data_IF_663055173556
#
_entry.id   IF_663055173556
#
_cell.length_a   1.000
_cell.length_b   1.000
_cell.length_c   1.000
_cell.angle_alpha   90.00
_cell.angle_beta   90.00
_cell.angle_gamma   90.00
#
_symmetry.space_group_name_H-M   'P 1'
#
loop_
_entity.id
_entity.type
_entity.pdbx_description
1 polymer ?
#
# COMPACT_ATOMS: atom_id res chain seq x y z
N UNK A 1 -28.01 15.95 31.82
CA UNK A 1 -26.99 16.33 31.54
C UNK A 1 -26.28 14.99 31.16
N UNK A 2 -26.11 14.58 30.84
CA UNK A 2 -25.44 12.67 30.53
C UNK A 2 -25.11 12.77 29.14
N UNK A 3 -25.46 13.05 27.51
CA UNK A 3 -25.46 12.80 26.94
C UNK A 3 -24.29 13.42 25.80
N UNK A 4 -23.37 14.22 26.31
CA UNK A 4 -22.04 15.06 25.94
C UNK A 4 -20.76 13.66 25.94
N UNK A 5 -20.42 13.06 26.72
CA UNK A 5 -19.75 11.44 27.00
C UNK A 5 -19.67 10.95 25.65
N UNK A 6 -20.85 10.31 25.75
CA UNK A 6 -20.63 9.25 24.55
C UNK A 6 -20.30 9.61 23.37
N UNK A 7 -20.74 10.51 22.67
CA UNK A 7 -20.24 11.11 21.72
C UNK A 7 -19.19 11.76 21.33
N UNK A 8 -18.48 12.32 22.47
CA UNK A 8 -16.87 12.63 22.39
C UNK A 8 -16.01 10.72 22.42
N UNK A 9 -16.36 10.24 23.24
CA UNK A 9 -15.44 8.93 23.36
C UNK A 9 -15.98 7.90 21.75
N UNK A 10 -16.91 7.95 21.09
CA UNK A 10 -16.77 7.18 19.48
C UNK A 10 -15.82 8.13 18.61
N UNK A 11 -15.74 9.46 18.60
CA UNK A 11 -15.08 9.58 17.95
C UNK A 11 -13.32 9.53 18.03
N UNK A 12 -13.10 8.99 19.11
CA UNK A 12 -11.50 8.72 19.86
C UNK A 12 -11.51 7.21 19.12
N UNK A 13 -12.16 6.67 19.21
CA UNK A 13 -12.28 4.98 18.64
C UNK A 13 -12.68 4.63 17.14
N UNK A 14 -12.91 5.88 16.38
CA UNK A 14 -12.62 5.96 14.81
C UNK A 14 -11.76 6.32 14.57
N UNK A 15 -10.80 7.00 15.49
CA UNK A 15 -9.62 7.44 15.35
C UNK A 15 -8.36 6.59 15.75
N UNK A 16 -9.06 5.48 16.49
CA UNK A 16 -7.35 4.54 16.49
C UNK A 16 -8.15 3.19 15.85
N UNK A 17 -9.17 3.47 14.71
CA UNK A 17 -9.59 1.90 13.87
C UNK A 17 -8.85 2.90 12.81
N UNK A 18 -7.57 1.97 12.64
CA UNK A 18 -6.94 1.66 11.28
C UNK A 18 -5.79 2.41 11.65
N UNK A 19 -5.60 2.98 12.88
CA UNK A 19 -4.03 3.78 13.20
C UNK A 19 -2.68 2.72 13.56
N UNK A 20 -2.14 2.93 12.54
CA UNK A 20 -1.04 2.17 11.76
C UNK A 20 0.06 2.74 12.49
N UNK A 21 0.31 1.93 13.53
CA UNK A 21 1.68 2.50 14.40
C UNK A 21 3.09 2.66 13.96
N UNK A 22 3.93 3.84 14.36
CA UNK A 22 4.75 3.92 13.83
C UNK A 22 6.01 3.16 14.52
N UNK A 23 6.58 2.36 13.65
CA UNK A 23 7.76 1.24 13.99
C UNK A 23 8.57 0.95 12.91
N UNK A 24 10.31 0.66 13.43
CA UNK A 24 11.09 0.67 12.75
C UNK A 24 11.38 -0.96 12.95
N UNK A 25 11.65 -1.75 12.16
CA UNK A 25 11.94 -3.20 11.74
C UNK A 25 13.47 -3.23 11.25
N UNK A 26 14.57 -3.63 11.69
CA UNK A 26 15.77 -4.10 11.44
C UNK A 26 16.02 -5.69 11.88
N UNK A 27 16.25 -6.54 10.11
CA UNK A 27 16.49 -8.11 9.89
C UNK A 27 15.01 -7.84 10.14
N UNK A 28 14.43 -9.08 10.30
CA UNK A 28 13.15 -9.83 10.21
C UNK A 28 12.12 -9.83 11.94
N UNK A 29 11.67 -8.86 11.21
CA UNK A 29 9.91 -8.64 12.45
C UNK A 29 8.73 -8.48 11.58
N UNK A 30 7.80 -8.16 12.49
CA UNK A 30 6.47 -8.05 12.12
C UNK A 30 5.76 -7.13 13.10
N UNK A 31 4.39 -6.33 12.35
CA UNK A 31 3.63 -5.21 13.16
C UNK A 31 2.63 -5.40 12.93
N UNK A 32 1.71 -5.82 14.00
CA UNK A 32 0.42 -6.11 13.91
C UNK A 32 -0.07 -4.58 13.93
N UNK A 33 -1.32 -4.74 12.70
CA UNK A 33 -2.12 -3.41 12.47
C UNK A 33 -3.41 -4.07 13.20
N UNK A 34 -4.32 -3.13 14.20
CA UNK A 34 -5.63 -3.59 15.02
C UNK A 34 -6.55 -3.31 13.92
N UNK A 35 -6.97 -4.52 13.68
CA UNK A 35 -8.24 -4.58 12.40
C UNK A 35 -7.93 -4.70 11.07
N UNK A 36 -6.84 -4.89 10.98
CA UNK A 36 -6.23 -5.10 9.18
C UNK A 36 -5.34 -6.39 9.19
N UNK A 37 -4.67 -6.65 10.39
CA UNK A 37 -3.59 -7.99 10.12
C UNK A 37 -1.93 -7.60 10.50
N UNK A 38 -1.34 -8.86 9.58
CA UNK A 38 0.03 -8.23 10.55
C UNK A 38 1.03 -8.00 9.37
N UNK A 39 1.87 -6.55 9.00
CA UNK A 39 3.25 -6.51 8.41
C UNK A 39 3.69 -6.98 8.33
N UNK A 40 4.44 -8.08 8.11
CA UNK A 40 6.07 -8.57 8.00
C UNK A 40 7.23 -7.52 6.85
N UNK A 41 7.97 -7.62 7.47
CA UNK A 41 9.24 -6.97 7.20
C UNK A 41 10.39 -8.07 7.48
N UNK A 42 11.32 -8.09 5.84
CA UNK A 42 12.49 -9.13 5.80
C UNK A 42 13.46 -8.08 5.50
N UNK A 43 14.77 -7.28 6.34
CA UNK A 43 15.42 -6.74 5.67
C UNK A 43 15.11 -5.63 6.82
N UNK A 44 14.89 -4.25 5.96
CA UNK A 44 14.67 -3.16 7.01
C UNK A 44 13.45 -2.51 6.40
N UNK A 45 12.65 -1.78 7.42
CA UNK A 45 11.17 -1.80 7.43
C UNK A 45 11.27 -0.27 8.52
N UNK A 46 10.63 0.21 7.72
CA UNK A 46 10.24 1.21 8.35
C UNK A 46 8.31 2.20 8.03
N UNK A 47 7.34 1.88 9.09
CA UNK A 47 5.93 1.65 9.44
C UNK A 47 5.50 2.69 9.82
N UNK A 48 4.57 3.13 9.18
CA UNK A 48 4.27 4.72 9.74
C UNK A 48 2.62 4.76 8.89
N UNK A 49 1.57 5.58 9.45
CA UNK A 49 0.58 5.90 8.77
C UNK A 49 0.96 6.83 7.62
N UNK A 50 1.64 7.47 7.40
CA UNK A 50 2.32 8.58 6.68
C UNK A 50 3.03 7.95 5.66
N UNK A 51 4.07 7.07 5.80
CA UNK A 51 4.89 6.25 4.85
C UNK A 51 5.27 5.15 5.61
N UNK A 52 4.97 3.82 4.62
CA UNK A 52 5.59 2.59 4.80
C UNK A 52 7.00 2.33 3.97
N UNK A 53 8.24 2.03 5.04
CA UNK A 53 9.23 2.08 3.46
C UNK A 53 9.86 0.44 3.78
N UNK A 54 10.12 0.04 2.69
CA UNK A 54 10.58 -1.33 2.73
C UNK A 54 12.21 -1.78 1.69
N UNK A 55 13.28 -2.31 2.73
CA UNK A 55 14.70 -1.90 1.96
C UNK A 55 14.68 -3.61 1.61
N UNK A 56 14.52 -4.32 1.90
CA UNK A 56 13.96 -5.65 1.76
C UNK A 56 13.02 -6.33 0.86
N UNK A 57 12.15 -7.40 1.82
CA UNK A 57 11.10 -8.20 1.36
C UNK A 57 10.15 -7.92 2.46
N UNK A 58 8.15 -7.47 1.76
CA UNK A 58 7.38 -7.27 3.06
C UNK A 58 6.28 -7.62 2.53
N UNK A 59 5.43 -7.82 3.28
CA UNK A 59 4.07 -8.43 3.23
C UNK A 59 3.10 -7.52 4.50
N UNK A 60 2.14 -6.91 3.67
CA UNK A 60 1.19 -6.02 3.83
C UNK A 60 -0.46 -6.63 4.06
N UNK A 61 -0.87 -6.69 4.98
CA UNK A 61 -2.37 -6.94 5.25
C UNK A 61 -3.28 -5.75 3.80
N UNK A 62 -4.24 -6.22 3.63
CA UNK A 62 -5.37 -5.61 2.82
C UNK A 62 -6.10 -4.04 3.43
N UNK A 63 -6.63 -3.52 3.05
CA UNK A 63 -7.25 -2.58 3.43
C UNK A 63 -6.64 -1.22 4.17
N UNK A 64 -4.80 -1.03 4.00
CA UNK A 64 -4.45 0.09 4.09
C UNK A 64 -4.67 1.06 3.78
N UNK A 65 -4.73 2.01 4.26
CA UNK A 65 -4.61 3.63 3.64
C UNK A 65 -3.23 4.57 4.62
N UNK A 66 -2.47 4.72 3.00
CA UNK A 66 -1.03 5.38 3.75
C UNK A 66 -0.96 6.05 2.92
N UNK A 67 0.13 7.92 3.17
CA UNK A 67 0.48 8.81 2.28
C UNK A 67 1.56 7.94 1.28
N UNK A 68 2.53 7.35 1.64
CA UNK A 68 3.37 6.96 1.03
C UNK A 68 4.10 5.59 1.05
N UNK A 69 4.35 4.61 -0.02
CA UNK A 69 4.74 3.27 0.34
C UNK A 69 6.15 3.33 -1.09
N UNK A 70 7.25 3.15 -0.13
CA UNK A 70 8.46 3.11 -0.53
C UNK A 70 8.88 1.29 -0.25
N UNK A 71 8.86 0.91 -1.68
CA UNK A 71 9.54 -0.99 -1.26
C UNK A 71 10.80 -0.73 -2.43
N UNK A 72 11.86 -1.39 -2.19
CA UNK A 72 13.02 -1.60 -3.09
C UNK A 72 13.19 -3.40 -3.36
N UNK A 73 12.51 -3.80 -2.63
CA UNK A 73 12.76 -4.99 -3.04
C UNK A 73 11.53 -5.99 -3.02
N UNK A 74 11.03 -7.08 -2.63
CA UNK A 74 9.81 -7.67 -3.00
C UNK A 74 8.23 -7.20 -1.84
N UNK A 75 7.37 -6.51 -2.82
CA UNK A 75 6.02 -6.47 -1.83
C UNK A 75 5.33 -7.24 -2.18
N UNK A 76 4.43 -7.67 -0.98
CA UNK A 76 3.02 -8.64 -1.34
C UNK A 76 2.12 -7.49 -0.38
N UNK A 77 0.72 -7.62 -0.86
CA UNK A 77 -0.08 -7.05 -0.33
C UNK A 77 -1.47 -7.78 -0.55
N UNK A 78 -1.86 -8.02 0.45
CA UNK A 78 -2.70 -9.12 0.63
C UNK A 78 -4.46 -8.65 0.38
N UNK A 79 -4.67 -7.69 -0.44
CA UNK A 79 -5.67 -7.58 -0.76
C UNK A 79 -6.11 -5.66 -1.22
N UNK A 80 -6.98 -4.79 -1.00
CA UNK A 80 -6.81 -3.47 -1.09
C UNK A 80 -5.82 -3.29 -0.48
N UNK A 81 -5.27 -2.12 -1.17
CA UNK A 81 -4.14 -0.89 -1.31
C UNK A 81 -4.74 0.28 -1.21
N UNK A 82 -4.61 1.72 -0.39
CA UNK A 82 -4.55 3.10 -0.85
C UNK A 82 -3.81 3.90 -0.60
N UNK A 83 -3.13 4.12 -1.96
CA UNK A 83 -1.84 5.01 -1.27
C UNK A 83 -1.59 6.33 -1.93
N UNK A 84 -1.13 7.73 -1.20
CA UNK A 84 -1.06 9.10 -2.08
C UNK A 84 -0.10 8.43 -3.56
N UNK A 85 1.11 8.29 -3.11
CA UNK A 85 2.25 7.80 -3.71
C UNK A 85 2.73 6.48 -3.67
N UNK A 86 3.21 5.99 -4.83
CA UNK A 86 4.02 4.69 -4.49
C UNK A 86 5.22 4.52 -5.67
N UNK A 87 6.25 4.18 -4.64
CA UNK A 87 7.80 4.04 -5.58
C UNK A 87 7.98 2.60 -5.06
N UNK A 88 7.87 2.18 -6.06
CA UNK A 88 7.94 0.51 -6.22
C UNK A 88 9.42 -0.08 -6.99
N UNK A 89 10.84 -0.26 -6.49
CA UNK A 89 12.01 -0.45 -6.98
C UNK A 89 12.09 -2.35 -6.79
N UNK A 90 11.70 -3.00 -7.89
CA UNK A 90 11.82 -4.67 -7.31
C UNK A 90 10.67 -5.40 -8.01
N UNK A 91 10.11 -6.20 -7.47
CA UNK A 91 8.54 -6.77 -7.72
C UNK A 91 7.56 -6.90 -6.59
N UNK A 92 6.30 -6.10 -7.01
CA UNK A 92 5.27 -6.04 -6.56
C UNK A 92 4.12 -6.41 -6.26
N UNK A 93 3.14 -7.26 -5.54
CA UNK A 93 2.32 -8.41 -5.80
C UNK A 93 1.09 -7.60 -4.97
N UNK A 94 0.12 -7.07 -5.64
CA UNK A 94 -1.23 -6.95 -4.83
C UNK A 94 -2.14 -7.27 -5.19
N UNK A 95 -2.75 -8.58 -4.31
CA UNK A 95 -3.93 -9.39 -4.34
C UNK A 95 -5.32 -8.96 -4.74
N UNK A 96 -5.54 -7.69 -4.76
CA UNK A 96 -6.81 -6.88 -5.12
C UNK A 96 -6.55 -5.62 -5.65
N UNK A 97 -7.69 -4.38 -5.16
CA UNK A 97 -7.59 -2.99 -6.08
C UNK A 97 -6.43 -2.57 -5.50
N UNK A 98 -5.78 -1.97 -6.09
CA UNK A 98 -4.98 -0.85 -6.14
C UNK A 98 -5.70 0.97 -6.35
N UNK A 99 -5.76 1.62 -5.55
CA UNK A 99 -5.65 2.93 -5.44
C UNK A 99 -4.51 3.97 -5.63
N UNK A 100 -3.91 4.47 -6.24
CA UNK A 100 -2.84 5.57 -5.77
C UNK A 100 -2.99 7.09 -6.80
N UNK A 101 -2.61 7.34 -5.54
CA UNK A 101 -2.50 9.20 -6.45
C UNK A 101 -1.48 9.03 -7.99
N UNK A 102 0.01 8.70 -7.26
CA UNK A 102 0.98 8.98 -8.01
C UNK A 102 1.80 7.22 -8.09
N UNK A 103 1.95 6.48 -8.68
CA UNK A 103 2.73 5.43 -8.99
C UNK A 103 3.28 5.02 -9.72
N UNK A 104 4.41 4.42 -9.37
CA UNK A 104 5.74 4.54 -10.31
C UNK A 104 6.27 3.27 -9.41
N UNK A 105 6.45 2.39 -10.74
CA UNK A 105 6.54 0.68 -10.19
C UNK A 105 7.93 0.48 -11.79
N UNK A 106 9.34 0.21 -10.43
CA UNK A 106 10.12 0.18 -11.90
C UNK A 106 10.27 -1.26 -11.47
N UNK A 107 10.31 -2.43 -12.20
CA UNK A 107 10.90 -3.88 -12.32
C UNK A 107 9.28 -4.67 -13.12
N UNK A 108 8.73 -5.28 -11.84
CA UNK A 108 7.73 -6.00 -11.98
C UNK A 108 6.67 -5.69 -11.21
N UNK A 109 5.36 -5.26 -11.68
CA UNK A 109 3.95 -5.54 -10.90
C UNK A 109 3.29 -6.31 -11.55
N UNK A 110 2.27 -7.02 -10.39
CA UNK A 110 1.39 -7.79 -10.73
C UNK A 110 0.16 -7.15 -9.90
N UNK A 111 -1.16 -6.33 -10.66
CA UNK A 111 -2.37 -6.27 -9.63
C UNK A 111 -3.59 -7.37 -10.01
N UNK A 112 -3.88 -7.84 -8.95
CA UNK A 112 -5.40 -8.63 -9.12
C UNK A 112 -6.39 -8.14 -8.83
N UNK A 113 -6.90 -6.91 -9.20
CA UNK A 113 -7.91 -5.80 -9.57
C UNK A 113 -8.04 -5.00 -10.49
N UNK A 114 -8.31 -4.27 -9.90
CA UNK A 114 -9.08 -2.78 -10.76
C UNK A 114 -7.80 -1.93 -9.55
N UNK A 115 -7.13 -1.17 -10.94
CA UNK A 115 -5.74 0.03 -10.84
C UNK A 115 -6.57 1.19 -10.75
N UNK A 116 -7.15 2.39 -10.21
CA UNK A 116 -7.38 3.71 -9.63
C UNK A 116 -6.21 4.66 -9.52
N UNK A 117 -6.27 5.83 -10.47
CA UNK A 117 -5.12 6.34 -9.69
C UNK A 117 -5.30 7.82 -10.61
N UNK A 118 -4.40 8.70 -10.37
CA UNK A 118 -4.22 9.69 -11.18
C UNK A 118 -2.91 9.74 -12.54
N UNK A 119 -1.89 9.27 -11.78
CA UNK A 119 -0.68 9.24 -12.54
C UNK A 119 0.28 7.65 -12.55
N UNK A 120 0.09 7.12 -13.45
CA UNK A 120 1.45 5.53 -13.29
C UNK A 120 2.20 5.66 -13.86
N UNK A 121 3.48 5.47 -13.52
CA UNK A 121 4.68 5.11 -14.30
C UNK A 121 5.01 3.46 -14.25
N UNK A 122 5.44 3.06 -15.43
CA UNK A 122 5.73 1.32 -15.13
C UNK A 122 6.33 0.78 -15.93
N UNK A 123 8.20 0.97 -15.56
CA UNK A 123 9.01 0.19 -16.00
C UNK A 123 9.30 -0.71 -16.15
N UNK A 124 9.35 -2.16 -16.99
CA UNK A 124 9.23 -3.01 -17.00
C UNK A 124 8.60 -4.12 -17.53
N UNK A 125 8.58 -4.81 -16.38
CA UNK A 125 6.76 -5.81 -17.06
C UNK A 125 5.97 -5.96 -15.87
N UNK A 126 4.73 -5.26 -16.60
CA UNK A 126 3.76 -5.26 -15.37
C UNK A 126 1.91 -5.90 -15.97
N UNK A 127 1.65 -6.70 -15.24
CA UNK A 127 0.20 -7.39 -15.19
C UNK A 127 -1.15 -6.58 -14.38
N UNK A 128 -2.37 -6.77 -14.86
CA UNK A 128 -3.22 -5.97 -13.84
C UNK A 128 -4.26 -6.56 -14.74
N UNK A 129 -4.78 -7.63 -13.69
CA UNK A 129 -6.30 -8.80 -14.00
C UNK A 129 -6.98 -7.46 -13.59
N UNK A 130 -7.62 -6.72 -14.09
CA UNK A 130 -8.97 -5.60 -14.24
C UNK A 130 -8.81 -4.16 -14.57
N UNK A 131 -9.71 -3.66 -14.35
CA UNK A 131 -9.97 -1.80 -15.37
C UNK A 131 -8.73 -1.16 -14.99
N UNK A 132 -8.60 -0.79 -15.31
CA UNK A 132 -7.09 0.64 -15.47
C UNK A 132 -8.25 2.22 -15.56
N UNK A 133 -7.96 2.60 -14.31
CA UNK A 133 -8.54 3.99 -14.25
C UNK A 133 -7.74 4.68 -13.80
N UNK A 134 -7.35 6.35 -14.69
CA UNK A 134 -6.35 6.94 -14.63
C UNK A 134 -6.90 8.79 -14.53
N UNK A 135 -7.25 9.06 -14.09
CA UNK A 135 -7.32 11.03 -14.50
C UNK A 135 -5.95 11.54 -15.03
N UNK A 136 -4.61 11.37 -15.30
CA UNK A 136 -3.92 12.23 -15.73
C UNK A 136 -3.20 10.98 -17.03
N UNK A 137 -2.36 10.46 -16.21
CA UNK A 137 -1.60 9.50 -17.34
C UNK A 137 -1.08 8.38 -17.12
N UNK A 138 -0.63 7.61 -17.78
CA UNK A 138 -0.45 6.01 -18.04
C UNK A 138 1.21 6.43 -19.21
N UNK A 139 2.34 5.95 -18.63
CA UNK A 139 3.35 5.94 -18.91
C UNK A 139 4.20 4.54 -18.97
N UNK A 140 4.42 3.53 -19.68
CA UNK A 140 4.55 2.13 -19.03
C UNK A 140 6.20 2.49 -20.57
N UNK A 141 7.21 1.61 -19.83
CA UNK A 141 8.38 1.58 -20.82
C UNK A 141 8.77 0.24 -20.39
N UNK A 142 8.10 -0.74 -21.55
CA UNK A 142 8.48 -2.39 -21.01
C UNK A 142 7.32 -3.09 -21.73
N UNK A 143 6.82 -3.97 -21.12
CA UNK A 143 5.79 -4.74 -21.32
C UNK A 143 4.70 -4.58 -20.24
N UNK A 144 3.46 -4.29 -21.13
CA UNK A 144 2.14 -4.25 -20.05
C UNK A 144 1.57 -4.89 -20.45
N UNK A 145 0.46 -5.77 -19.85
CA UNK A 145 -0.33 -6.68 -19.91
C UNK A 145 -1.78 -6.16 -18.61
N UNK A 146 -2.64 -5.86 -19.86
CA UNK A 146 -4.38 -5.74 -18.66
C UNK A 146 -5.10 -6.58 -19.46
N UNK A 147 -5.71 -7.62 -18.69
CA UNK A 147 -6.46 -8.63 -18.54
C UNK A 147 -8.05 -7.90 -18.38
#
# INVERSE_FOLDING_TARGET
>A
MRRRGVERMRRYEEAMEGAIPTSRIAGSGGVEIPGLGEIRVSGSGYISQEEIRIGGSGELPGGLKIGALRAAGSLKVKGKLEIGEGQLSGSARIEGPLRAGELKAAGSLRVEGEAEGERMELSGSSTINGKVELKDSLTSEGSLKIL
#
